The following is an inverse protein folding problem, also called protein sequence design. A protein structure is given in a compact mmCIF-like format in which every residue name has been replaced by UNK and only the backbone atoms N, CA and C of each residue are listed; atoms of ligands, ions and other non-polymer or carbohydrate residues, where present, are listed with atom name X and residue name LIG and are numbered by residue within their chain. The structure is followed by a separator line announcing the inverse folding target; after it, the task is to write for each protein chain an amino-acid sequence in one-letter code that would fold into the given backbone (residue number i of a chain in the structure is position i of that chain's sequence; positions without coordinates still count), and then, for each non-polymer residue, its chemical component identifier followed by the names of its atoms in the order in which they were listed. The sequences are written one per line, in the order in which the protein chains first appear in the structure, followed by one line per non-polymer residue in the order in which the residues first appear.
data_IF_624136665585
#
_entry.id   IF_624136665585
#
_cell.length_a   1.000
_cell.length_b   1.000
_cell.length_c   1.000
_cell.angle_alpha   90.00
_cell.angle_beta   90.00
_cell.angle_gamma   90.00
#
_symmetry.space_group_name_H-M   'P 1'
#
loop_
_entity.id
_entity.type
_entity.pdbx_description
1 polymer ?
#
# COMPACT_ATOMS: atom_id res chain seq x y z
N UNK A 1 3.10 0.91 -10.14
CA UNK A 1 3.65 0.27 -8.80
C UNK A 1 5.73 0.86 -9.43
N UNK A 2 6.24 0.45 -10.12
CA UNK A 2 7.69 0.40 -9.86
C UNK A 2 8.18 2.35 -10.45
N UNK A 3 7.65 2.91 -11.01
CA UNK A 3 8.23 4.13 -11.04
C UNK A 3 7.96 5.03 -10.05
N UNK A 4 6.84 4.27 -9.42
CA UNK A 4 6.77 5.22 -7.62
C UNK A 4 7.91 4.66 -6.59
N UNK A 5 8.72 3.41 -6.60
CA UNK A 5 9.60 2.91 -5.73
C UNK A 5 8.65 1.48 -5.69
N UNK A 6 7.62 1.53 -5.50
CA UNK A 6 6.91 0.29 -4.76
C UNK A 6 7.26 -0.98 -5.54
N UNK A 7 7.26 -1.96 -4.83
CA UNK A 7 7.29 -3.84 -5.65
C UNK A 7 6.21 -3.86 -5.49
N UNK A 8 5.72 -4.75 -6.61
CA UNK A 8 4.91 -5.22 -7.33
C UNK A 8 4.47 -6.99 -7.29
N UNK A 9 3.92 -7.67 -6.24
CA UNK A 9 4.26 -8.72 -5.89
C UNK A 9 2.50 -9.79 -6.69
N UNK A 10 2.53 -11.02 -7.10
CA UNK A 10 1.74 -11.89 -7.58
C UNK A 10 0.84 -11.97 -6.08
N UNK A 11 -0.21 -12.73 -6.43
CA UNK A 11 -0.52 -13.32 -5.57
C UNK A 11 -0.80 -14.78 -6.09
N UNK A 12 -0.05 -16.12 -5.53
CA UNK A 12 0.05 -17.47 -5.69
C UNK A 12 -1.14 -18.13 -4.41
N UNK A 13 -2.53 -18.05 -5.11
CA UNK A 13 -3.50 -18.10 -4.51
C UNK A 13 -3.82 -20.04 -4.41
N UNK A 14 -4.12 -20.95 -3.68
CA UNK A 14 -4.63 -22.15 -3.69
C UNK A 14 -6.19 -22.18 -2.82
N UNK A 15 -7.21 -21.95 -3.78
CA UNK A 15 -8.25 -21.87 -3.05
C UNK A 15 -8.91 -23.45 -2.55
N UNK A 16 -9.77 -23.63 -1.55
CA UNK A 16 -10.40 -24.77 -1.41
C UNK A 16 -10.90 -25.98 -2.88
N UNK A 17 -10.95 -25.25 -4.00
CA UNK A 17 -11.66 -25.80 -4.74
C UNK A 17 -10.63 -26.65 -5.84
N UNK A 18 -9.34 -26.09 -5.51
CA UNK A 18 -8.37 -26.28 -5.86
C UNK A 18 -7.97 -28.02 -6.04
N UNK A 19 -7.44 -28.59 -7.22
CA UNK A 19 -7.11 -29.62 -7.60
C UNK A 19 -5.89 -29.76 -7.60
N UNK A 20 -4.78 -30.81 -6.96
CA UNK A 20 -2.92 -30.99 -7.88
C UNK A 20 -2.22 -30.21 -6.38
N UNK A 21 -2.54 -29.89 -5.28
CA UNK A 21 -1.67 -28.77 -4.26
C UNK A 21 -0.32 -29.48 -3.87
N UNK A 22 -0.45 -30.80 -3.90
CA UNK A 22 0.75 -31.46 -3.78
C UNK A 22 2.10 -31.25 -4.89
N UNK A 23 1.44 -30.87 -5.55
CA UNK A 23 2.74 -30.55 -6.77
C UNK A 23 3.40 -29.65 -6.17
N UNK A 24 3.38 -28.64 -5.25
CA UNK A 24 3.79 -27.12 -4.61
C UNK A 24 4.98 -28.37 -3.38
N UNK A 25 4.98 -29.31 -3.03
CA UNK A 25 5.43 -30.30 -2.54
C UNK A 25 6.24 -31.11 -3.07
N UNK A 26 6.38 -31.17 -4.58
CA UNK A 26 7.12 -32.43 -5.65
C UNK A 26 8.89 -31.42 -5.26
N UNK A 27 9.99 -32.52 -4.87
CA UNK A 27 11.44 -31.73 -4.83
C UNK A 27 11.82 -33.17 -5.87
N UNK A 28 12.67 -32.16 -7.04
CA UNK A 28 13.70 -32.75 -7.89
C UNK A 28 14.40 -32.58 -7.32
N UNK A 29 15.55 -33.70 -7.80
CA UNK A 29 17.48 -33.25 -7.16
C UNK A 29 18.02 -33.26 -8.89
N UNK A 30 18.58 -32.54 -8.92
CA UNK A 30 19.79 -33.02 -9.94
C UNK A 30 21.21 -33.76 -10.16
N UNK A 31 21.51 -33.82 -10.85
CA UNK A 31 22.46 -35.17 -10.50
C UNK A 31 23.94 -34.64 -10.07
N UNK A 32 23.91 -33.59 -9.38
CA UNK A 32 24.83 -33.09 -8.54
C UNK A 32 24.25 -32.77 -6.99
N UNK A 33 22.91 -33.51 -6.83
CA UNK A 33 22.54 -33.80 -5.15
C UNK A 33 21.71 -32.11 -4.85
N UNK A 34 21.67 -31.19 -5.69
CA UNK A 34 20.86 -30.23 -5.08
C UNK A 34 19.40 -30.08 -5.59
N UNK A 35 18.96 -30.47 -4.55
CA UNK A 35 17.69 -29.96 -4.76
C UNK A 35 16.82 -28.86 -5.20
N UNK A 36 15.44 -29.40 -6.01
CA UNK A 36 14.92 -27.90 -6.30
C UNK A 36 13.22 -28.33 -6.07
N UNK A 37 12.16 -27.29 -6.28
CA UNK A 37 10.90 -27.34 -6.37
C UNK A 37 10.33 -26.68 -7.56
N UNK A 38 9.93 -27.96 -8.33
CA UNK A 38 9.77 -27.34 -10.14
C UNK A 38 8.73 -26.06 -10.06
N UNK A 39 8.16 -25.95 -9.07
CA UNK A 39 6.87 -25.02 -8.85
C UNK A 39 7.35 -24.29 -8.48
N UNK A 40 8.12 -23.47 -7.91
CA UNK A 40 8.90 -22.62 -7.30
C UNK A 40 10.08 -22.45 -8.58
N UNK A 41 10.76 -22.91 -9.14
CA UNK A 41 11.03 -22.79 -10.60
C UNK A 41 10.67 -21.49 -11.30
N UNK A 42 9.23 -22.20 -11.67
CA UNK A 42 8.27 -21.61 -12.70
C UNK A 42 7.78 -20.32 -11.74
N UNK A 43 7.50 -20.22 -10.88
CA UNK A 43 7.07 -18.71 -10.19
C UNK A 43 8.35 -17.58 -10.34
N UNK A 44 9.20 -18.37 -10.30
CA UNK A 44 10.45 -17.42 -10.28
C UNK A 44 10.91 -17.25 -11.36
N UNK A 45 10.49 -18.15 -12.53
CA UNK A 45 10.84 -17.74 -13.58
C UNK A 45 9.85 -16.82 -14.46
N UNK A 46 8.69 -16.61 -13.98
CA UNK A 46 7.59 -16.30 -14.20
C UNK A 46 7.97 -14.32 -13.66
N UNK A 47 8.19 -14.34 -12.25
CA UNK A 47 8.42 -13.04 -11.75
C UNK A 47 9.43 -12.39 -12.42
N UNK A 48 10.52 -12.88 -12.98
CA UNK A 48 11.65 -11.99 -13.64
C UNK A 48 11.48 -12.23 -14.98
N UNK A 49 10.27 -12.94 -15.02
CA UNK A 49 10.29 -12.93 -17.23
C UNK A 49 9.21 -11.58 -17.38
N UNK A 50 8.33 -11.55 -16.37
CA UNK A 50 7.34 -10.34 -16.42
C UNK A 50 7.92 -8.70 -15.74
N UNK A 51 8.56 -9.01 -14.90
CA UNK A 51 9.58 -8.19 -14.20
C UNK A 51 8.61 -7.75 -12.97
N UNK A 52 8.13 -8.63 -12.19
CA UNK A 52 7.80 -8.04 -10.94
C UNK A 52 8.13 -9.27 -9.84
N UNK A 53 8.01 -8.36 -8.44
CA UNK A 53 9.19 -8.90 -7.67
C UNK A 53 8.99 -10.33 -6.38
N UNK A 54 8.13 -10.36 -6.54
CA UNK A 54 7.67 -11.45 -6.06
C UNK A 54 5.85 -11.90 -5.83
N UNK A 55 5.73 -13.17 -4.63
CA UNK A 55 4.47 -13.06 -4.01
C UNK A 55 4.46 -13.29 -2.83
N UNK A 56 3.04 -13.04 -2.38
CA UNK A 56 1.66 -13.61 -1.73
C UNK A 56 1.43 -14.89 -1.96
N UNK A 57 2.15 -15.39 -1.08
CA UNK A 57 1.56 -17.40 -1.04
C UNK A 57 0.26 -17.27 0.12
N UNK A 58 -0.82 -17.45 -0.54
CA UNK A 58 -2.00 -18.01 0.35
C UNK A 58 -2.86 -19.43 -0.29
N UNK A 59 -2.33 -20.51 0.49
CA UNK A 59 -3.08 -21.29 0.51
C UNK A 59 -3.87 -21.82 1.66
N UNK A 60 -5.22 -21.77 1.04
CA UNK A 60 -6.26 -21.95 1.73
C UNK A 60 -7.03 -23.00 1.72
N UNK A 61 -6.24 -23.84 1.58
CA UNK A 61 -6.57 -25.60 1.37
C UNK A 61 -5.43 -26.09 2.23
N UNK A 62 -5.85 -27.70 2.43
CA UNK A 62 -4.48 -28.43 3.66
C UNK A 62 -4.10 -29.36 2.37
N UNK A 63 -3.07 -29.96 2.39
CA UNK A 63 -2.69 -31.19 1.45
C UNK A 63 -3.01 -32.14 1.64
N UNK A 64 -3.11 -33.50 1.02
CA UNK A 64 -3.73 -35.03 1.33
C UNK A 64 -2.86 -35.26 2.67
N UNK A 65 -3.16 -35.86 3.70
CA UNK A 65 -2.61 -36.45 4.69
C UNK A 65 -0.99 -37.19 4.18
N UNK A 66 -1.23 -38.34 3.17
CA UNK A 66 -0.33 -39.21 2.66
C UNK A 66 0.80 -38.32 1.66
N UNK A 67 0.41 -37.20 1.14
CA UNK A 67 1.63 -36.13 0.61
C UNK A 67 2.10 -35.03 1.44
N UNK A 68 1.54 -34.81 2.61
CA UNK A 68 1.60 -33.51 3.81
C UNK A 68 3.09 -33.77 4.16
N UNK A 69 4.16 -32.64 3.93
CA UNK A 69 6.10 -32.84 4.28
C UNK A 69 5.82 -31.72 4.66
N UNK A 70 6.05 -30.94 6.20
CA UNK A 70 6.35 -29.59 6.24
C UNK A 70 7.76 -29.08 5.75
N UNK A 71 8.64 -30.21 6.09
CA UNK A 71 9.91 -29.29 4.95
C UNK A 71 9.93 -29.60 3.66
N UNK A 72 9.32 -30.09 2.82
CA UNK A 72 9.22 -29.49 1.65
C UNK A 72 8.62 -28.47 1.24
N UNK A 73 7.45 -28.32 2.45
CA UNK A 73 6.91 -26.73 2.12
C UNK A 73 8.09 -25.68 2.16
N UNK A 74 8.45 -25.53 3.55
CA UNK A 74 9.68 -25.06 3.80
C UNK A 74 10.72 -24.60 3.10
N UNK A 75 11.29 -25.64 2.81
CA UNK A 75 11.66 -25.61 1.30
C UNK A 75 11.33 -24.89 -0.25
N UNK A 76 10.05 -25.21 -0.34
CA UNK A 76 9.71 -24.34 -1.84
C UNK A 76 9.68 -23.06 -1.15
N UNK A 77 9.06 -22.63 -0.25
CA UNK A 77 9.34 -21.61 0.49
C UNK A 77 10.45 -20.36 0.28
N UNK A 78 11.55 -21.40 0.47
CA UNK A 78 13.19 -20.97 1.30
C UNK A 78 13.19 -20.66 -0.18
N UNK A 79 13.06 -21.38 -1.33
CA UNK A 79 14.03 -21.57 -2.66
C UNK A 79 13.10 -20.44 -3.14
N UNK A 80 12.07 -19.99 -3.11
CA UNK A 80 11.55 -18.75 -3.33
C UNK A 80 11.98 -17.51 -3.07
N UNK A 81 12.50 -17.42 -1.93
CA UNK A 81 12.85 -16.49 -0.69
C UNK A 81 14.29 -16.23 -1.50
N UNK A 82 14.77 -17.24 -1.25
CA UNK A 82 16.30 -16.94 -2.29
C UNK A 82 16.97 -16.45 -3.72
N UNK A 83 15.83 -16.80 -4.20
CA UNK A 83 15.42 -16.48 -5.76
C UNK A 83 15.46 -14.96 -5.72
N UNK A 84 14.03 -14.70 -4.75
CA UNK A 84 13.34 -13.62 -5.13
C UNK A 84 14.08 -12.08 -4.28
N UNK A 85 14.89 -12.33 -3.20
CA UNK A 85 15.00 -11.66 -1.86
C UNK A 85 14.12 -11.33 -0.98
N UNK A 86 14.56 -10.99 0.16
CA UNK A 86 14.09 -10.81 1.13
C UNK A 86 13.12 -10.30 1.50
N UNK A 87 11.56 -10.43 1.96
CA UNK A 87 10.49 -9.69 2.29
C UNK A 87 9.92 -9.63 0.48
N UNK A 88 10.19 -10.37 -0.13
CA UNK A 88 9.36 -10.34 -1.38
C UNK A 88 8.20 -11.86 -1.70
N UNK A 89 8.73 -12.49 -0.66
CA UNK A 89 7.62 -13.94 -0.65
C UNK A 89 6.93 -13.99 0.97
N UNK A 90 5.68 -13.73 0.71
CA UNK A 90 5.02 -13.28 2.23
C UNK A 90 4.18 -14.83 2.36
N UNK A 91 4.15 -15.19 3.04
CA UNK A 91 3.25 -16.04 4.02
C UNK A 91 1.87 -15.87 4.10
N UNK A 92 0.55 -15.96 3.77
CA UNK A 92 -0.57 -15.90 4.69
C UNK A 92 -0.79 -16.77 5.31
N UNK A 93 -1.21 -15.68 6.50
CA UNK A 93 -1.86 -16.61 7.75
C UNK A 93 -2.78 -17.55 7.57
N UNK A 94 -3.29 -18.75 6.56
CA UNK A 94 -3.92 -19.61 7.05
C UNK A 94 -3.82 -21.12 7.22
N UNK A 95 -2.71 -21.81 6.30
CA UNK A 95 -2.49 -23.18 6.46
C UNK A 95 -1.51 -23.23 7.60
N UNK A 96 -1.40 -24.13 8.42
CA UNK A 96 -0.26 -24.12 9.42
C UNK A 96 0.55 -25.49 9.35
N UNK A 97 1.61 -25.43 10.13
CA UNK A 97 2.72 -26.42 9.77
C UNK A 97 2.02 -27.69 9.93
N UNK A 98 0.70 -28.37 11.06
CA UNK A 98 -0.17 -28.84 11.06
C UNK A 98 -0.64 -29.55 10.04
N UNK A 99 -0.54 -28.90 8.68
CA UNK A 99 -1.35 -28.99 7.55
C UNK A 99 -3.02 -28.81 8.05
N UNK A 100 -3.49 -27.42 8.77
CA UNK A 100 -4.71 -27.14 9.00
C UNK A 100 -4.89 -25.76 8.55
N UNK A 101 -5.96 -25.64 8.11
CA UNK A 101 -6.59 -24.08 7.78
C UNK A 101 -6.88 -23.58 9.20
N UNK A 102 -6.30 -22.88 9.46
CA UNK A 102 -5.99 -21.97 11.43
C UNK A 102 -5.55 -20.96 11.16
N UNK A 103 -6.31 -19.97 10.93
CA UNK A 103 -5.92 -18.57 10.96
C UNK A 103 -5.48 -17.88 12.17
N UNK A 104 -4.24 -17.77 12.82
CA UNK A 104 -4.09 -17.36 13.98
C UNK A 104 -4.38 -16.12 14.54
N UNK A 105 -4.21 -15.08 13.14
CA UNK A 105 -4.38 -13.68 13.12
C UNK A 105 -3.15 -13.03 14.18
N UNK A 106 -2.08 -13.62 14.11
CA UNK A 106 -1.08 -13.23 14.28
C UNK A 106 0.43 -14.35 14.20
N UNK A 107 1.59 -13.84 14.53
CA UNK A 107 2.77 -14.80 14.59
C UNK A 107 2.92 -16.10 15.60
N UNK A 108 2.47 -17.44 15.61
CA UNK A 108 2.89 -17.96 16.28
C UNK A 108 3.87 -19.43 16.52
N UNK A 109 3.86 -20.31 17.23
CA UNK A 109 4.62 -21.43 16.82
C UNK A 109 3.87 -22.37 15.39
N UNK A 110 2.62 -22.10 15.40
CA UNK A 110 1.92 -22.88 14.33
C UNK A 110 2.12 -22.45 13.10
N UNK A 111 2.66 -20.68 12.70
CA UNK A 111 3.70 -20.66 11.27
C UNK A 111 4.67 -19.87 11.20
N UNK A 112 5.55 -19.57 12.59
CA UNK A 112 6.32 -18.61 12.77
C UNK A 112 7.86 -19.60 11.34
N UNK A 113 7.84 -20.74 11.13
CA UNK A 113 9.03 -21.53 10.61
C UNK A 113 8.58 -21.13 9.08
N UNK A 114 6.83 -20.68 8.73
CA UNK A 114 6.79 -20.80 7.51
C UNK A 114 7.31 -19.07 6.63
N UNK A 115 6.86 -18.45 8.02
CA UNK A 115 6.65 -16.76 8.24
C UNK A 115 8.99 -16.90 8.02
N UNK A 116 9.29 -17.00 8.34
CA UNK A 116 10.92 -17.64 8.52
C UNK A 116 11.41 -17.74 7.21
N UNK A 117 10.66 -19.15 6.62
CA UNK A 117 11.31 -19.38 5.38
C UNK A 117 11.04 -18.85 3.99
N UNK A 118 9.80 -17.96 4.32
CA UNK A 118 9.20 -17.00 2.87
C UNK A 118 9.99 -15.74 3.21
N UNK A 119 10.52 -15.26 4.50
CA UNK A 119 10.96 -14.17 4.58
C UNK A 119 10.32 -13.01 5.33
N UNK A 120 9.19 -13.13 5.03
CA UNK A 120 7.84 -12.27 5.49
C UNK A 120 6.42 -12.70 6.04
N UNK A 121 5.49 -12.61 6.76
CA UNK A 121 4.12 -13.28 6.94
C UNK A 121 2.90 -11.92 7.30
N UNK A 122 2.08 -12.00 6.63
CA UNK A 122 0.89 -11.40 6.41
C UNK A 122 -0.51 -11.94 7.27
N UNK A 123 -1.13 -11.51 8.33
CA UNK A 123 -1.75 -12.44 9.15
C UNK A 123 -3.60 -12.10 8.39
N UNK A 124 -4.46 -12.87 9.24
CA UNK A 124 -5.99 -12.72 9.16
C UNK A 124 -6.07 -11.28 10.36
N UNK A 125 -6.99 -10.92 10.01
CA UNK A 125 -7.48 -9.11 10.11
C UNK A 125 -8.40 -9.34 11.53
N UNK A 126 -8.08 -10.48 12.46
CA UNK A 126 -8.64 -10.70 13.80
C UNK A 126 -7.83 -10.54 15.10
N UNK A 127 -7.11 -9.87 14.75
CA UNK A 127 -5.44 -9.40 15.74
C UNK A 127 -5.51 -8.60 16.85
N UNK A 128 -5.23 -8.82 18.19
CA UNK A 128 -5.38 -7.63 18.94
C UNK A 128 -4.02 -6.83 19.10
N UNK A 129 -3.79 -6.16 20.07
CA UNK A 129 -2.62 -4.94 20.18
C UNK A 129 -2.14 -6.69 21.45
N UNK A 130 -2.18 -7.20 21.94
CA UNK A 130 -1.47 -8.08 22.77
C UNK A 130 -1.02 -9.09 21.83
N UNK A 131 -2.00 -9.95 21.20
CA UNK A 131 -1.41 -10.84 19.97
C UNK A 131 -0.17 -9.65 19.18
N UNK A 132 -0.32 -8.44 19.03
CA UNK A 132 0.87 -7.85 17.46
C UNK A 132 2.15 -7.86 18.86
N UNK A 133 1.98 -7.63 19.63
CA UNK A 133 2.82 -7.86 20.76
C UNK A 133 3.80 -8.83 21.37
N UNK A 134 2.77 -9.88 21.36
CA UNK A 134 3.59 -11.43 21.54
C UNK A 134 4.10 -12.02 20.18
N UNK A 135 3.24 -11.57 18.94
CA UNK A 135 4.04 -12.48 17.52
C UNK A 135 5.25 -11.16 17.20
N UNK A 136 5.80 -10.01 17.51
CA UNK A 136 6.86 -9.38 17.50
C UNK A 136 7.43 -9.93 18.13
N UNK A 137 7.37 -10.57 19.65
CA UNK A 137 8.61 -10.82 20.07
C UNK A 137 9.28 -12.15 19.88
N UNK A 138 7.99 -13.14 19.13
CA UNK A 138 8.64 -14.48 18.79
C UNK A 138 9.21 -14.26 17.22
N UNK A 139 8.48 -13.44 16.55
CA UNK A 139 9.16 -12.80 14.78
C UNK A 139 10.58 -12.70 15.38
N UNK A 140 11.24 -11.92 16.46
CA UNK A 140 12.66 -11.67 16.44
C UNK A 140 12.81 -12.62 17.02
N UNK A 141 12.91 -13.94 17.62
CA UNK A 141 13.82 -14.83 18.09
C UNK A 141 13.15 -15.70 17.19
N UNK A 142 12.95 -15.64 16.05
CA UNK A 142 13.32 -16.82 14.56
C UNK A 142 13.66 -15.21 13.56
N UNK A 143 14.70 -14.58 13.54
CA UNK A 143 15.46 -13.11 12.88
C UNK A 143 14.76 -12.71 11.96
N UNK A 144 13.22 -12.87 12.35
CA UNK A 144 12.25 -12.23 11.26
C UNK A 144 12.09 -10.94 11.56
N UNK A 145 12.19 -10.28 10.60
CA UNK A 145 12.40 -8.41 10.94
C UNK A 145 11.04 -7.85 11.19
N UNK A 146 10.86 -6.68 12.44
CA UNK A 146 9.62 -6.36 12.44
C UNK A 146 8.66 -5.83 11.32
N UNK A 147 9.27 -5.40 10.13
CA UNK A 147 8.39 -4.77 9.33
C UNK A 147 8.50 -5.92 8.37
N UNK A 148 8.45 -7.52 8.45
CA UNK A 148 8.49 -8.10 7.70
C UNK A 148 7.03 -9.58 8.18
N UNK A 149 6.82 -8.73 9.48
CA UNK A 149 5.69 -9.04 10.40
C UNK A 149 4.35 -7.88 9.89
N UNK A 150 3.41 -8.82 8.92
CA UNK A 150 2.20 -7.49 8.71
C UNK A 150 1.01 -7.89 8.90
N UNK A 151 0.09 -6.98 10.40
CA UNK A 151 -0.67 -7.18 10.43
C UNK A 151 -2.05 -6.93 8.89
N UNK A 152 -3.59 -7.99 8.67
CA UNK A 152 -4.34 -7.51 8.19
C UNK A 152 -4.72 -6.93 8.72
N UNK A 153 -5.20 -5.86 7.97
CA UNK A 153 -6.53 -5.15 7.43
C UNK A 153 -7.81 -4.91 6.78
N UNK A 154 -8.78 -5.60 7.11
CA UNK A 154 -9.97 -5.63 5.91
C UNK A 154 -10.67 -4.45 6.23
N UNK A 155 -10.75 -3.97 5.05
CA UNK A 155 -11.34 -2.33 4.66
C UNK A 155 -12.64 -2.40 4.51
N UNK A 156 -13.20 -4.10 3.85
CA UNK A 156 -14.57 -3.83 4.01
C UNK A 156 -15.36 -4.30 5.42
N UNK A 157 -14.50 -4.57 6.65
CA UNK A 157 -15.37 -5.29 7.23
C UNK A 157 -15.88 -4.22 8.32
N UNK A 158 -16.15 -2.63 7.90
CA UNK A 158 -16.97 -1.62 8.24
C UNK A 158 -18.30 -2.16 7.50
N UNK A 159 -18.56 -2.53 6.82
CA UNK A 159 -19.56 -2.92 5.96
C UNK A 159 -20.48 -3.83 6.79
N UNK A 160 -21.94 -3.07 6.80
CA UNK A 160 -22.97 -4.33 7.49
C UNK A 160 -23.69 -4.93 6.59
N UNK A 161 -24.39 -4.79 5.49
CA UNK A 161 -24.62 -5.67 4.40
C UNK A 161 -24.19 -5.76 3.44
N UNK A 162 -23.52 -7.10 3.57
CA UNK A 162 -22.95 -8.34 2.56
C UNK A 162 -23.51 -9.86 2.73
N UNK A 163 -23.75 -10.39 1.53
CA UNK A 163 -24.11 -11.75 1.38
C UNK A 163 -22.92 -12.54 1.53
N UNK A 164 -22.88 -12.98 2.91
CA UNK A 164 -22.08 -13.66 3.38
C UNK A 164 -21.75 -13.44 4.82
N UNK A 165 -20.75 -14.54 5.26
CA UNK A 165 -20.76 -14.53 6.79
C UNK A 165 -19.87 -12.74 6.84
N UNK A 166 -20.26 -12.23 8.11
CA UNK A 166 -19.61 -11.07 8.96
C UNK A 166 -18.23 -10.63 8.61
N UNK A 167 -17.93 -10.18 7.99
CA UNK A 167 -16.16 -9.60 8.42
C UNK A 167 -15.86 -8.95 9.49
N UNK A 168 -14.64 -8.87 9.35
CA UNK A 168 -13.59 -8.30 11.44
C UNK A 168 -13.11 -8.03 10.91
N UNK A 169 -12.00 -7.15 11.25
CA UNK A 169 -10.66 -6.45 11.73
C UNK A 169 -10.76 -5.98 12.78
N UNK A 170 -9.47 -5.47 13.15
CA UNK A 170 -9.35 -4.74 14.13
C UNK A 170 -9.74 -2.87 14.37
N UNK A 171 -10.19 -2.71 14.93
CA UNK A 171 -10.50 -2.34 16.07
C UNK A 171 -12.41 -2.62 15.63
N UNK A 172 -13.03 -4.15 16.58
CA UNK A 172 -14.46 -4.43 16.20
C UNK A 172 -15.03 -3.55 17.43
N UNK A 173 -15.09 -2.48 17.58
CA UNK A 173 -16.23 -1.66 16.71
C UNK A 173 -15.12 -0.81 15.99
N UNK A 174 -15.81 0.11 14.86
CA UNK A 174 -15.52 1.38 14.13
C UNK A 174 -14.14 1.06 13.28
N UNK A 175 -13.48 -0.35 13.06
CA UNK A 175 -12.59 -0.34 12.08
C UNK A 175 -12.82 -0.90 10.83
N UNK A 176 -11.87 -0.81 9.93
CA UNK A 176 -12.07 -0.87 8.14
C UNK A 176 -12.83 0.24 7.95
N UNK A 177 -12.93 0.41 6.42
CA UNK A 177 -13.56 1.87 5.53
C UNK A 177 -12.23 3.07 6.42
N UNK A 178 -13.94 3.55 6.71
CA UNK A 178 -13.19 5.13 7.23
C UNK A 178 -12.61 5.08 8.60
N UNK A 179 -12.11 4.13 9.04
CA UNK A 179 -11.71 3.53 10.37
C UNK A 179 -10.47 2.69 10.46
N UNK A 180 -9.75 2.47 9.11
CA UNK A 180 -8.96 2.08 8.63
C UNK A 180 -7.73 2.24 9.41
N UNK A 181 -7.11 3.99 9.62
CA UNK A 181 -5.81 4.40 9.91
C UNK A 181 -6.03 3.96 11.70
N UNK A 182 -7.49 3.69 12.04
CA UNK A 182 -6.94 3.66 13.25
C UNK A 182 -5.86 2.08 13.99
N UNK A 183 -6.17 1.29 13.07
CA UNK A 183 -5.31 -0.06 12.92
C UNK A 183 -4.24 -0.04 12.34
N UNK A 184 -3.46 0.97 11.49
CA UNK A 184 -2.75 1.28 11.26
C UNK A 184 -2.15 1.98 11.99
N UNK A 185 -2.45 2.94 12.19
CA UNK A 185 -1.78 4.03 14.03
C UNK A 185 -1.17 2.78 15.02
N UNK A 186 -2.56 1.77 15.65
CA UNK A 186 -1.74 1.15 16.75
C UNK A 186 -1.04 -0.30 16.05
N UNK A 187 -0.90 -0.59 14.97
CA UNK A 187 0.05 -0.81 14.37
C UNK A 187 1.22 -0.43 14.40
N UNK A 188 1.72 0.75 14.08
CA UNK A 188 2.82 1.74 14.29
C UNK A 188 3.10 1.85 15.77
N UNK A 189 2.61 2.48 16.32
CA UNK A 189 2.69 2.16 17.90
C UNK A 189 3.39 0.85 18.27
N UNK A 190 3.57 0.34 18.01
CA UNK A 190 4.39 -1.60 18.01
C UNK A 190 5.47 -1.86 16.90
N UNK A 191 5.61 -1.13 15.99
CA UNK A 191 6.72 -0.83 14.79
C UNK A 191 6.79 -1.93 14.50
N UNK A 192 5.58 -2.59 13.93
CA UNK A 192 5.09 -3.47 13.01
C UNK A 192 3.85 -3.42 11.38
N UNK A 193 4.02 -3.68 10.66
CA UNK A 193 3.87 -3.39 9.94
C UNK A 193 2.27 -3.83 9.28
N UNK A 194 1.70 -2.87 7.98
CA UNK A 194 0.24 -2.74 8.15
C UNK A 194 -0.38 -3.64 6.72
N UNK A 195 -1.05 -4.71 6.51
CA UNK A 195 -1.52 -4.90 5.34
C UNK A 195 -2.90 -4.75 5.07
N UNK A 196 -3.24 -3.49 4.11
CA UNK A 196 -4.32 -3.32 4.01
C UNK A 196 -4.96 -4.26 2.56
N UNK A 197 -6.16 -4.62 3.62
CA UNK A 197 -6.83 -5.62 2.41
C UNK A 197 -8.03 -5.19 1.36
N UNK A 198 -8.21 -5.04 -0.18
CA UNK A 198 -9.23 -4.47 -0.72
C UNK A 198 -9.85 -3.15 -0.88
N UNK A 199 -8.30 -2.12 -0.84
CA UNK A 199 -8.34 -0.51 -0.79
C UNK A 199 -9.26 -0.38 -1.96
N UNK A 200 -9.62 -1.07 -2.54
CA UNK A 200 -10.33 -0.10 -3.77
C UNK A 200 -11.73 -0.14 -3.26
N UNK A 201 -12.34 -0.28 -1.44
CA UNK A 201 -13.33 -0.09 -1.51
C UNK A 201 -14.24 1.03 -1.29
N UNK A 202 -13.47 1.94 -1.44
CA UNK A 202 -14.31 3.43 -1.63
C UNK A 202 -14.68 3.22 -3.65
N UNK A 203 -14.30 2.70 -4.18
CA UNK A 203 -14.87 2.86 -5.25
C UNK A 203 -15.51 1.83 -5.57
N UNK A 204 -15.28 0.41 -5.00
CA UNK A 204 -16.52 -0.66 -4.98
C UNK A 204 -17.55 -0.82 -4.86
N UNK A 205 -17.80 0.55 -3.55
CA UNK A 205 -18.60 -0.12 -2.45
C UNK A 205 -19.95 0.98 -2.92
N UNK A 206 -19.29 2.09 -3.01
CA UNK A 206 -19.84 3.06 -3.21
C UNK A 206 -20.09 3.34 -4.61
N UNK A 207 -21.75 4.24 -5.34
CA UNK A 207 -21.79 4.63 -6.87
C UNK A 207 -21.37 5.93 -6.79
N UNK A 208 -21.14 6.64 -6.20
CA UNK A 208 -20.46 8.11 -6.39
C UNK A 208 -20.33 8.96 -5.14
N UNK A 209 -19.59 9.77 -5.56
CA UNK A 209 -17.93 10.44 -4.19
C UNK A 209 -17.00 9.42 -3.47
N UNK A 210 -16.77 8.51 -4.85
CA UNK A 210 -15.98 7.87 -4.50
C UNK A 210 -14.40 8.14 -4.13
N UNK A 211 -14.36 9.22 -4.91
CA UNK A 211 -12.74 9.93 -4.26
C UNK A 211 -12.49 10.46 -2.62
N UNK A 212 -13.43 11.37 -2.92
CA UNK A 212 -13.62 12.19 -1.75
C UNK A 212 -13.95 11.47 -0.64
N UNK A 213 -14.34 10.10 -0.57
CA UNK A 213 -14.48 9.00 0.37
C UNK A 213 -13.09 8.43 0.17
N UNK A 214 -12.24 7.88 -0.47
CA UNK A 214 -10.71 7.64 -1.05
C UNK A 214 -10.16 8.36 0.53
N UNK A 215 -10.28 10.00 0.03
CA UNK A 215 -9.41 11.23 0.90
C UNK A 215 -10.08 11.08 2.50
N UNK A 216 -10.98 10.61 2.50
CA UNK A 216 -11.62 10.82 4.05
C UNK A 216 -10.91 9.45 4.56
N UNK A 217 -10.60 8.56 3.92
CA UNK A 217 -9.62 7.36 4.59
C UNK A 217 -8.02 7.60 4.80
N UNK A 218 -7.92 8.34 3.56
CA UNK A 218 -6.16 8.56 3.35
C UNK A 218 -5.74 9.63 4.48
N UNK A 219 -6.65 10.67 4.27
CA UNK A 219 -5.72 12.00 4.90
C UNK A 219 -7.01 12.51 5.68
N UNK A 220 -7.79 12.32 5.64
CA UNK A 220 -8.65 12.13 7.34
C UNK A 220 -9.97 13.37 6.72
N UNK A 221 -10.24 13.73 5.45
CA UNK A 221 -10.63 14.47 5.00
C UNK A 221 -12.40 14.57 5.16
N UNK A 222 -12.98 15.53 6.11
CA UNK A 222 -14.54 15.86 5.36
C UNK A 222 -14.89 14.49 4.65
N UNK A 223 -16.05 13.77 5.35
CA UNK A 223 -16.74 12.87 5.03
C UNK A 223 -17.95 13.44 3.73
N UNK A 224 -18.13 13.24 2.50
CA UNK A 224 -19.52 13.84 2.24
C UNK A 224 -20.60 13.95 2.66
N UNK A 225 -21.13 15.03 3.11
CA UNK A 225 -22.38 15.22 3.86
C UNK A 225 -23.54 13.98 3.31
N UNK A 226 -23.77 13.33 2.23
CA UNK A 226 -24.42 12.75 1.20
C UNK A 226 -23.60 11.65 0.35
N UNK A 227 -24.27 9.91 1.16
CA UNK A 227 -23.06 9.41 1.01
C UNK A 227 -24.44 8.19 0.21
N UNK A 228 -24.39 7.64 -1.08
CA UNK A 228 -25.12 6.60 -1.32
C UNK A 228 -24.15 5.62 -1.50
N UNK A 229 -25.01 4.35 -0.15
CA UNK A 229 -24.27 3.17 -0.09
C UNK A 229 -25.35 2.43 0.14
N UNK A 230 -25.44 0.79 0.12
CA UNK A 230 -26.85 -0.10 0.25
C UNK A 230 -26.53 -0.20 1.63
N UNK A 231 -25.50 0.21 2.64
CA UNK A 231 -25.22 -0.17 4.24
C UNK A 231 -26.32 0.47 5.37
N UNK A 232 -27.29 1.06 4.64
CA UNK A 232 -27.73 2.29 5.53
C UNK A 232 -26.79 3.64 6.06
N UNK A 233 -26.84 4.61 5.34
CA UNK A 233 -25.63 5.74 5.00
C UNK A 233 -25.41 6.38 6.45
N UNK A 234 -25.87 6.34 6.91
CA UNK A 234 -26.25 7.01 8.49
C UNK A 234 -25.63 6.87 9.52
N UNK A 235 -25.16 6.00 9.96
CA UNK A 235 -24.64 5.19 10.88
C UNK A 235 -23.17 4.82 10.72
N UNK A 236 -23.44 4.15 9.92
CA UNK A 236 -21.70 3.10 9.41
C UNK A 236 -20.58 3.74 8.89
N UNK A 237 -20.34 5.27 8.08
CA UNK A 237 -19.59 5.73 7.96
C UNK A 237 -18.96 6.61 8.64
N UNK A 238 -19.91 7.38 9.01
CA UNK A 238 -19.85 8.28 9.83
C UNK A 238 -19.00 7.85 11.30
N UNK A 239 -18.06 7.50 11.56
CA UNK A 239 -17.35 6.93 12.69
C UNK A 239 -16.40 8.40 12.84
N UNK A 240 -16.84 9.27 14.13
CA UNK A 240 -16.39 10.34 14.63
C UNK A 240 -15.22 10.70 15.28
N UNK A 241 -14.09 9.31 15.02
CA UNK A 241 -12.99 9.22 14.67
C UNK A 241 -12.03 9.61 13.95
N UNK A 242 -12.68 9.18 12.39
CA UNK A 242 -11.62 9.05 11.36
C UNK A 242 -10.81 10.24 11.04
N UNK A 243 -11.24 11.45 11.31
CA UNK A 243 -10.32 12.29 11.44
C UNK A 243 -8.82 12.48 11.72
N UNK A 244 -9.16 11.89 13.38
CA UNK A 244 -7.53 11.55 14.22
C UNK A 244 -6.76 11.01 13.59
N UNK A 245 -7.41 9.82 12.88
CA UNK A 245 -6.60 9.08 12.54
C UNK A 245 -6.55 8.41 10.64
N UNK A 246 -6.04 9.19 10.13
CA UNK A 246 -6.08 9.27 8.84
C UNK A 246 -4.61 8.14 8.49
N UNK A 247 -5.17 7.07 7.37
CA UNK A 247 -3.84 6.04 7.14
C UNK A 247 -2.76 7.03 7.10
N UNK A 248 -2.34 7.85 6.52
CA UNK A 248 -0.69 8.79 5.75
C UNK A 248 -0.52 9.19 7.13
N UNK A 249 -1.06 9.61 8.36
CA UNK A 249 -0.45 10.21 9.65
C UNK A 249 0.38 9.17 10.16
N UNK A 250 0.24 8.25 10.25
CA UNK A 250 1.39 7.06 10.33
C UNK A 250 1.74 5.94 9.42
N UNK A 251 1.85 6.53 8.38
CA UNK A 251 2.27 6.20 6.76
C UNK A 251 3.79 6.58 7.00
N UNK A 252 5.11 6.04 6.61
CA UNK A 252 6.41 6.37 5.84
C UNK A 252 6.45 6.94 4.31
N UNK A 253 6.74 7.85 4.05
CA UNK A 253 6.67 8.46 2.83
C UNK A 253 7.98 8.30 2.46
N UNK A 254 8.24 7.46 1.41
CA UNK A 254 9.74 7.46 1.03
C UNK A 254 9.75 8.77 -0.44
N UNK A 255 11.07 8.90 -0.72
CA UNK A 255 11.57 9.76 -1.56
C UNK A 255 11.32 9.20 -2.62
N UNK A 256 10.71 10.13 -3.81
CA UNK A 256 10.62 9.91 -5.42
C UNK A 256 11.71 9.93 -5.91
N UNK A 257 11.49 9.23 -6.93
CA UNK A 257 12.95 9.61 -7.79
C UNK A 257 13.80 7.97 -6.88
N UNK A 258 15.36 8.26 -7.74
CA UNK A 258 16.24 7.14 -7.39
C UNK A 258 17.38 8.51 -7.25
N UNK A 259 18.63 7.59 -6.34
CA UNK A 259 19.69 8.89 -6.11
C UNK A 259 20.34 9.48 -7.23
N UNK A 260 20.10 9.06 -8.33
CA UNK A 260 20.89 9.94 -9.37
C UNK A 260 19.83 10.78 -10.34
N UNK A 261 18.14 9.84 -10.37
CA UNK A 261 17.15 10.69 -11.39
C UNK A 261 16.11 10.86 -10.88
N UNK A 262 15.02 11.51 -11.34
CA UNK A 262 13.72 12.01 -11.16
C UNK A 262 13.21 13.40 -12.28
N UNK A 263 12.11 12.24 -12.51
CA UNK A 263 11.24 12.83 -13.78
C UNK A 263 9.95 12.88 -13.40
N UNK A 264 9.02 13.85 -13.89
CA UNK A 264 7.47 13.98 -13.56
C UNK A 264 7.42 15.06 -14.87
N UNK A 265 6.27 14.84 -15.57
CA UNK A 265 5.05 15.67 -16.39
C UNK A 265 3.91 15.76 -15.50
N UNK A 266 3.84 15.11 -13.93
CA UNK A 266 2.80 14.83 -13.62
C UNK A 266 1.03 14.43 -14.34
N UNK A 267 1.66 13.25 -15.84
CA UNK A 267 0.56 12.87 -16.57
C UNK A 267 -0.15 12.16 -15.54
N UNK A 268 -1.22 12.11 -15.40
CA UNK A 268 -2.46 10.68 -14.42
C UNK A 268 -2.30 9.64 -15.50
N UNK A 269 -2.68 8.62 -14.41
CA UNK A 269 -3.30 7.11 -14.90
C UNK A 269 -4.09 7.50 -16.10
N UNK A 270 -5.46 8.19 -15.84
CA UNK A 270 -6.68 8.31 -16.56
C UNK A 270 -6.76 9.70 -16.76
N UNK A 271 -7.18 9.32 -17.69
CA UNK A 271 -7.71 10.88 -18.59
C UNK A 271 -9.28 10.49 -19.41
N UNK A 272 -9.88 12.01 -19.12
CA UNK A 272 -10.83 12.10 -19.73
C UNK A 272 -10.94 12.98 -20.99
N UNK A 273 -11.55 12.51 -22.21
CA UNK A 273 -11.35 12.92 -23.50
C UNK A 273 -12.99 12.52 -24.17
N UNK A 274 -13.55 13.55 -24.41
CA UNK A 274 -14.70 13.29 -24.95
C UNK A 274 -15.62 12.69 -24.49
N UNK A 275 -15.55 12.48 -23.31
CA UNK A 275 -16.92 11.62 -22.73
C UNK A 275 -16.34 10.74 -22.77
N UNK A 276 -15.25 9.67 -23.18
CA UNK A 276 -14.38 8.71 -22.58
C UNK A 276 -13.68 8.86 -21.98
N UNK A 277 -13.59 8.02 -20.37
CA UNK A 277 -12.55 7.24 -19.76
C UNK A 277 -11.11 6.44 -20.16
N UNK A 278 -10.03 6.80 -20.16
CA UNK A 278 -8.91 6.11 -21.00
C UNK A 278 -8.12 6.27 -19.19
N UNK A 279 -7.85 4.79 -19.42
CA UNK A 279 -6.36 4.70 -18.68
C UNK A 279 -5.18 3.68 -18.71
N UNK A 280 -4.27 4.38 -18.62
CA UNK A 280 -2.87 4.55 -18.75
C UNK A 280 -1.94 4.12 -17.60
N UNK A 281 -2.37 3.00 -16.85
CA UNK A 281 -1.48 3.02 -15.51
C UNK A 281 -0.12 2.68 -15.76
N UNK A 282 0.65 2.43 -16.83
CA UNK A 282 1.83 2.16 -17.28
C UNK A 282 2.31 3.70 -18.11
N UNK A 283 2.05 4.78 -17.87
CA UNK A 283 1.84 5.69 -18.82
C UNK A 283 1.87 7.08 -17.59
N UNK A 284 1.43 6.31 -16.50
CA UNK A 284 1.48 7.53 -15.13
C UNK A 284 2.83 7.83 -14.63
N UNK A 285 3.03 9.33 -14.41
CA UNK A 285 3.84 10.11 -13.86
C UNK A 285 4.46 9.67 -12.54
N UNK A 286 5.25 9.73 -12.06
CA UNK A 286 5.45 10.39 -10.23
C UNK A 286 4.69 11.42 -10.11
N UNK A 287 3.11 11.19 -9.23
CA UNK A 287 2.52 12.56 -9.08
C UNK A 287 3.25 13.20 -7.40
N UNK A 288 2.76 14.17 -7.10
CA UNK A 288 3.14 14.94 -5.90
C UNK A 288 2.46 14.22 -5.08
N UNK A 289 2.01 14.16 -3.70
CA UNK A 289 1.32 13.59 -2.52
C UNK A 289 -0.11 15.05 -3.00
N UNK A 290 -0.86 14.18 -3.57
CA UNK A 290 -2.67 15.31 -3.72
C UNK A 290 -2.80 15.81 -2.48
N UNK A 291 -2.46 15.10 -1.41
CA UNK A 291 -3.21 15.26 -0.48
C UNK A 291 -2.99 15.61 0.94
N UNK A 292 -2.88 16.93 1.27
CA UNK A 292 -2.32 17.47 2.68
C UNK A 292 -2.90 16.78 3.75
N UNK A 293 -2.46 16.87 4.62
CA UNK A 293 -2.55 16.86 6.23
C UNK A 293 -3.42 18.19 6.74
N UNK A 294 -3.38 19.21 6.16
CA UNK A 294 -4.08 20.19 6.86
C UNK A 294 -4.60 20.54 5.81
N UNK A 295 -5.93 20.81 6.17
CA UNK A 295 -7.50 21.11 5.56
C UNK A 295 -7.21 22.27 5.38
N UNK A 296 -6.24 23.59 5.55
CA UNK A 296 -6.21 24.67 5.44
C UNK A 296 -4.97 25.20 4.39
N UNK A 297 -4.38 24.08 3.60
CA UNK A 297 -3.31 24.59 2.46
C UNK A 297 -3.67 25.42 1.52
N UNK A 298 -3.56 26.83 1.56
CA UNK A 298 -3.97 27.41 0.88
C UNK A 298 -3.38 27.46 -0.75
N UNK A 299 -2.66 26.66 -0.72
CA UNK A 299 -2.02 25.94 -2.27
C UNK A 299 -2.80 24.81 -2.51
N UNK A 300 -3.62 24.98 -3.61
CA UNK A 300 -4.25 23.33 -4.21
C UNK A 300 -3.17 23.24 -5.24
N UNK A 301 -3.47 21.61 -5.59
CA UNK A 301 -2.99 20.67 -6.57
C UNK A 301 -3.64 20.34 -7.09
N UNK A 302 -3.86 20.49 -8.48
CA UNK A 302 -4.84 20.11 -9.40
C UNK A 302 -4.49 19.77 -10.51
N UNK A 303 -4.85 18.74 -11.56
CA UNK A 303 -4.13 18.10 -12.69
C UNK A 303 -4.72 19.35 -14.39
N UNK A 304 -3.69 19.76 -15.26
CA UNK A 304 -4.09 20.27 -16.31
C UNK A 304 -4.47 19.06 -17.21
N UNK A 305 -4.93 19.23 -17.94
CA UNK A 305 -6.01 18.60 -19.48
C UNK A 305 -4.47 17.97 -20.52
N UNK A 306 -3.55 18.12 -20.24
CA UNK A 306 -2.28 17.93 -20.87
C UNK A 306 -1.13 17.31 -20.03
N UNK A 307 -1.63 16.79 -18.82
CA UNK A 307 -0.07 16.30 -17.75
C UNK A 307 0.48 17.82 -17.59
N UNK A 308 0.21 18.12 -16.71
CA UNK A 308 0.77 19.42 -15.77
C UNK A 308 0.14 19.73 -14.78
N UNK A 309 0.85 19.65 -13.45
CA UNK A 309 0.28 20.05 -11.98
C UNK A 309 0.07 21.56 -12.32
N UNK A 310 -1.26 21.62 -12.34
CA UNK A 310 -1.61 23.10 -11.33
C UNK A 310 -1.52 23.94 -10.28
N UNK A 311 -1.51 24.24 -10.01
CA UNK A 311 -1.23 25.76 -8.71
C UNK A 311 -2.13 26.66 -8.72
N UNK A 312 -3.17 26.46 -7.61
CA UNK A 312 -3.64 27.85 -7.23
C UNK A 312 -3.89 28.20 -6.01
N UNK A 313 -3.71 29.14 -6.06
CA UNK A 313 -4.18 30.07 -4.67
C UNK A 313 -5.47 29.81 -4.11
N UNK A 314 -6.23 29.46 -3.17
CA UNK A 314 -7.40 29.37 -2.66
C UNK A 314 -7.41 30.78 -1.33
N UNK A 315 -7.07 31.71 -1.97
CA UNK A 315 -7.31 32.71 -1.13
C UNK A 315 -7.90 33.98 -1.40
N UNK A 316 -8.55 34.96 -0.63
CA UNK A 316 -9.10 35.93 -1.32
C UNK A 316 -7.92 36.58 -1.09
N UNK A 317 -7.01 37.03 -1.77
CA UNK A 317 -6.09 37.84 -1.57
C UNK A 317 -6.18 39.79 -2.27
N UNK A 318 -7.69 39.62 -2.51
CA UNK A 318 -8.14 40.82 -2.00
C UNK A 318 -8.63 41.75 -0.95
N UNK A 319 -8.64 41.15 -0.11
CA UNK A 319 -8.93 41.71 1.48
C UNK A 319 -7.98 42.83 1.55
N UNK A 320 -8.09 43.91 1.61
CA UNK A 320 -7.79 45.22 1.82
C UNK A 320 -6.66 46.00 2.68
N UNK A 321 -6.29 44.99 3.19
CA UNK A 321 -5.21 44.47 4.57
C UNK A 321 -4.15 43.81 4.61
N UNK A 322 -3.44 43.18 3.43
CA UNK A 322 -2.06 42.11 3.27
C UNK A 322 -1.14 42.76 2.68
N UNK A 323 -0.11 43.19 3.78
CA UNK A 323 0.86 44.17 2.98
C UNK A 323 1.68 43.01 2.12
N UNK A 324 1.95 41.67 2.62
CA UNK A 324 2.85 40.82 2.31
C UNK A 324 2.35 39.68 2.76
N UNK A 325 1.89 38.02 1.75
CA UNK A 325 2.21 37.26 2.66
C UNK A 325 2.67 35.52 1.65
N UNK A 326 3.20 34.92 1.83
CA UNK A 326 3.94 34.04 1.55
C UNK A 326 3.47 32.39 1.67
N UNK A 327 3.32 31.83 1.06
CA UNK A 327 2.89 29.96 1.01
C UNK A 327 3.74 29.35 0.33
N UNK A 328 4.09 28.41 0.92
CA UNK A 328 5.08 27.42 0.43
C UNK A 328 4.46 25.75 0.60
N UNK A 329 4.66 25.05 -0.14
CA UNK A 329 4.31 24.00 -0.45
C UNK A 329 5.40 22.63 -0.99
N UNK A 330 5.28 21.78 -0.55
CA UNK A 330 6.37 20.66 -0.92
C UNK A 330 5.85 20.22 -1.65
N UNK A 331 6.23 19.78 -3.01
CA UNK A 331 5.25 19.01 -4.27
C UNK A 331 6.06 17.63 -3.76
N UNK A 332 7.15 17.21 -3.99
CA UNK A 332 8.42 16.15 -3.40
C UNK A 332 9.34 15.96 -2.66
N UNK A 333 9.03 15.09 -1.92
CA UNK A 333 10.78 14.75 -1.10
C UNK A 333 11.80 14.06 -2.26
N UNK A 334 12.90 14.52 -2.22
CA UNK A 334 14.07 14.04 -3.10
C UNK A 334 15.16 13.43 -2.10
N UNK A 335 15.64 12.03 -2.32
CA UNK A 335 17.34 12.09 -1.74
C UNK A 335 18.22 11.05 -2.75
N UNK A 336 18.98 12.78 -3.60
CA UNK A 336 19.33 12.75 -5.10
C UNK A 336 20.97 12.89 -4.35
N UNK A 337 22.11 12.22 -4.77
CA UNK A 337 23.93 12.58 -4.90
C UNK A 337 23.84 14.00 -5.68
N UNK A 338 24.16 14.73 -4.44
CA UNK A 338 24.53 16.01 -4.88
C UNK A 338 26.05 16.24 -5.26
N UNK A 339 26.76 15.48 -5.92
CA UNK A 339 27.99 15.99 -6.25
C UNK A 339 28.86 16.97 -7.06
N UNK A 340 27.82 18.16 -7.12
CA UNK A 340 27.95 19.58 -7.88
C UNK A 340 28.04 19.21 -9.67
N UNK A 341 26.93 17.81 -9.70
CA UNK A 341 26.92 17.54 -11.07
C UNK A 341 25.61 17.45 -11.22
N UNK A 342 24.61 17.95 -10.58
CA UNK A 342 23.18 17.92 -10.31
C UNK A 342 23.01 19.02 -11.13
N UNK A 343 22.33 18.42 -12.53
CA UNK A 343 21.23 19.77 -13.32
C UNK A 343 19.75 19.23 -12.89
N UNK A 344 18.93 20.61 -13.27
CA UNK A 344 17.29 20.48 -13.02
C UNK A 344 16.87 21.47 -14.36
N UNK A 345 16.00 21.04 -14.76
CA UNK A 345 15.42 21.51 -16.07
C UNK A 345 13.40 21.36 -15.30
N UNK A 346 12.89 22.60 -14.97
CA UNK A 346 11.49 23.09 -14.72
C UNK A 346 10.88 23.62 -15.81
N UNK A 347 10.09 23.30 -16.38
CA UNK A 347 9.10 24.06 -17.27
C UNK A 347 7.79 24.31 -16.43
N UNK A 348 7.48 25.60 -16.72
CA UNK A 348 6.16 26.16 -15.78
C UNK A 348 5.71 27.39 -16.59
N UNK A 349 4.62 27.97 -16.14
CA UNK A 349 4.01 28.71 -16.97
C UNK A 349 2.92 29.78 -15.82
N UNK A 350 3.09 30.74 -15.87
CA UNK A 350 1.91 32.08 -14.89
C UNK A 350 0.62 32.22 -15.92
N UNK A 351 -0.42 31.70 -15.51
CA UNK A 351 -1.65 31.82 -15.99
C UNK A 351 -2.45 32.62 -15.13
N UNK A 352 -3.16 33.64 -15.37
CA UNK A 352 -4.01 34.43 -14.37
C UNK A 352 -3.64 35.06 -13.25
N UNK A 353 -2.28 35.28 -13.80
CA UNK A 353 -1.49 35.49 -12.07
C UNK A 353 -1.62 37.00 -11.89
N UNK A 354 -1.14 37.49 -11.22
CA UNK A 354 -1.75 39.34 -10.83
C UNK A 354 -0.26 39.78 -11.11
N UNK A 355 0.16 40.86 -11.51
CA UNK A 355 1.77 41.25 -11.42
C UNK A 355 2.49 41.41 -10.40
N UNK A 356 1.55 41.51 -9.01
CA UNK A 356 2.72 41.80 -7.92
C UNK A 356 2.88 40.42 -7.21
N UNK A 357 2.07 39.76 -7.76
CA UNK A 357 2.67 37.97 -6.87
C UNK A 357 3.74 37.19 -8.27
N UNK A 358 4.68 37.02 -7.07
CA UNK A 358 5.83 36.65 -7.49
C UNK A 358 5.67 35.05 -7.26
N UNK A 359 6.11 33.94 -8.49
CA UNK A 359 6.15 32.59 -7.76
C UNK A 359 7.67 32.09 -7.76
N UNK A 360 8.33 30.96 -6.98
CA UNK A 360 9.69 30.78 -6.90
C UNK A 360 9.33 29.27 -6.89
N UNK A 361 10.29 28.45 -7.50
CA UNK A 361 10.34 26.82 -7.53
C UNK A 361 11.88 27.06 -6.86
N UNK A 362 12.09 26.17 -6.07
CA UNK A 362 13.06 25.90 -5.15
C UNK A 362 13.44 24.29 -4.95
N UNK A 363 14.95 24.08 -5.23
CA UNK A 363 15.41 22.86 -4.89
C UNK A 363 16.33 23.09 -3.75
N UNK A 364 15.57 22.94 -2.84
CA UNK A 364 16.32 22.68 -1.33
C UNK A 364 17.63 21.30 -1.27
N UNK A 365 18.63 23.01 -0.75
CA UNK A 365 19.60 22.08 -0.62
C UNK A 365 20.98 21.74 -1.74
N UNK A 366 20.49 22.55 -3.09
CA UNK A 366 21.10 22.87 -4.20
C UNK A 366 21.36 24.47 -4.28
N UNK A 367 20.66 25.70 -4.04
CA UNK A 367 20.53 26.44 -3.94
C UNK A 367 20.00 27.03 -5.31
N UNK A 368 19.69 26.21 -5.76
CA UNK A 368 18.80 26.37 -7.40
C UNK A 368 17.32 26.89 -7.43
N UNK A 369 17.16 27.91 -7.77
CA UNK A 369 15.69 28.29 -7.84
C UNK A 369 15.11 28.85 -10.09
N UNK A 370 14.38 28.86 -9.63
CA UNK A 370 13.26 29.60 -10.81
C UNK A 370 12.19 30.68 -10.35
N UNK A 371 11.78 31.55 -11.04
CA UNK A 371 10.96 32.72 -10.77
C UNK A 371 10.40 33.15 -12.08
#
# INVERSE_FOLDING_TARGET
MHRNGIKSLGAFLVEPQFTGIERILERSEDGRGNASYPVADQLIEMAKTCGFDGYLVNLEKTFPIFKWNLLHLIGFLTQLRLALGEGNVIWYDALDIENSINYQNGVTDLNVSLAQAAGAIITNYKWTPELVQSSKELALSYDLKPCNVIFGVDIWAQNTSFDGPRRKTWPYPGGGGTGTGRAVAKLAEHGVSSGLFAPAWSYEHFSSKQEAIEKTMWTGEPLPEVIACACQPSEVHDVSFYKDFPILRSALEAPAGSKSFFYTDFSPAFRHHDGANTAQLGSQSVLPRRFTEEYKDPILLGQGSEGSLQVQLDTDLTKSSVVRSVHERRIFNLHMHNAGTLEARICFSKQETPLHMQVKIVMNGTGMSWK
#
